data_IF_286368569644
#
_entry.id   IF_286368569644
#
_cell.length_a   1.000
_cell.length_b   1.000
_cell.length_c   1.000
_cell.angle_alpha   90.00
_cell.angle_beta   90.00
_cell.angle_gamma   90.00
#
_symmetry.space_group_name_H-M   'P 1'
#
loop_
_entity.id
_entity.type
_entity.pdbx_description
1 polymer ?
#
# COMPACT_ATOMS: atom_id res chain seq x y z
N UNK A 1 37.04 -16.32 -0.50
CA UNK A 1 36.37 -16.64 -0.75
C UNK A 1 36.64 -18.30 -1.59
N UNK A 2 37.77 -18.81 -1.56
CA UNK A 2 38.42 -19.94 -2.37
C UNK A 2 37.58 -21.03 -1.99
N UNK A 3 37.01 -21.44 -0.85
CA UNK A 3 36.32 -22.56 -0.33
C UNK A 3 35.38 -22.48 -0.89
N UNK A 4 33.89 -21.23 -1.64
CA UNK A 4 32.83 -21.32 -2.40
C UNK A 4 33.24 -21.19 -3.28
N UNK A 5 34.24 -20.47 -3.83
CA UNK A 5 34.43 -20.84 -5.45
C UNK A 5 34.77 -23.01 -5.82
N UNK A 6 35.40 -23.61 -5.07
CA UNK A 6 35.44 -24.64 -5.09
C UNK A 6 34.59 -25.76 -4.95
N UNK A 7 33.77 -25.40 -4.06
CA UNK A 7 32.22 -25.99 -3.89
C UNK A 7 31.10 -25.73 -5.22
N UNK A 8 31.67 -24.55 -5.84
CA UNK A 8 31.13 -24.21 -7.59
C UNK A 8 31.60 -25.31 -8.18
N UNK A 9 32.70 -25.16 -8.59
CA UNK A 9 33.04 -25.99 -9.05
C UNK A 9 32.64 -27.78 -9.19
N UNK A 10 32.21 -28.11 -7.97
CA UNK A 10 31.96 -29.68 -7.79
C UNK A 10 33.08 -30.62 -8.19
N UNK A 11 34.33 -30.09 -7.62
CA UNK A 11 35.15 -30.78 -7.97
C UNK A 11 34.91 -32.15 -6.98
N UNK A 12 35.81 -33.42 -7.31
CA UNK A 12 35.63 -34.52 -6.58
C UNK A 12 36.08 -34.55 -5.56
N UNK A 13 36.73 -35.09 -4.56
CA UNK A 13 37.97 -35.34 -3.66
C UNK A 13 39.13 -35.58 -4.00
N UNK A 14 39.65 -36.24 -4.91
CA UNK A 14 40.57 -36.28 -5.64
C UNK A 14 41.41 -35.71 -7.13
N UNK A 15 40.31 -35.01 -7.46
CA UNK A 15 40.46 -33.80 -8.29
C UNK A 15 41.14 -32.93 -8.26
N UNK A 16 42.09 -32.22 -9.25
CA UNK A 16 43.31 -31.21 -9.03
C UNK A 16 42.81 -30.13 -9.46
N UNK A 17 43.07 -29.22 -8.15
CA UNK A 17 42.35 -27.59 -8.56
C UNK A 17 42.78 -27.03 -9.41
N UNK A 18 41.85 -26.19 -10.03
CA UNK A 18 42.71 -25.36 -11.09
C UNK A 18 43.63 -24.22 -10.54
N UNK A 19 44.57 -24.10 -11.67
CA UNK A 19 45.87 -23.49 -11.44
C UNK A 19 45.63 -21.91 -10.96
N UNK A 20 44.00 -21.13 -11.45
CA UNK A 20 44.42 -20.13 -10.81
C UNK A 20 43.75 -20.29 -9.27
N UNK A 21 42.92 -21.08 -8.53
CA UNK A 21 42.71 -21.46 -7.62
C UNK A 21 43.94 -21.75 -6.19
N UNK A 22 44.79 -22.81 -7.42
CA UNK A 22 45.68 -23.18 -6.44
C UNK A 22 47.29 -21.83 -6.27
N UNK A 23 47.06 -21.12 -7.27
CA UNK A 23 47.86 -19.82 -6.97
C UNK A 23 47.69 -19.12 -6.06
N UNK A 24 46.32 -18.71 -5.78
CA UNK A 24 45.72 -18.05 -4.86
C UNK A 24 45.94 -18.76 -3.08
N UNK A 25 45.56 -19.69 -3.77
CA UNK A 25 46.04 -20.33 -2.19
C UNK A 25 47.25 -20.37 -1.75
N UNK A 26 48.20 -20.47 -3.01
CA UNK A 26 49.85 -20.48 -2.56
C UNK A 26 50.04 -18.79 -1.83
N UNK A 27 49.44 -17.60 -2.47
CA UNK A 27 49.37 -16.51 -2.53
C UNK A 27 49.48 -16.29 -0.82
N UNK A 28 47.88 -16.84 -0.51
CA UNK A 28 47.33 -16.47 0.68
C UNK A 28 47.99 -16.53 1.86
N UNK A 29 48.41 -18.31 1.78
CA UNK A 29 49.45 -19.02 2.63
C UNK A 29 50.74 -18.21 3.07
N UNK A 30 51.50 -17.47 1.72
CA UNK A 30 52.72 -17.19 1.90
C UNK A 30 52.50 -15.47 2.46
N UNK A 31 50.98 -14.89 2.61
CA UNK A 31 51.13 -13.82 3.57
C UNK A 31 50.53 -14.09 5.03
N UNK A 32 50.28 -15.76 5.29
CA UNK A 32 50.76 -15.87 6.69
C UNK A 32 51.13 -15.20 7.48
N UNK A 33 52.77 -15.43 6.66
CA UNK A 33 53.79 -15.17 7.57
C UNK A 33 53.76 -13.47 7.97
N UNK A 34 53.09 -12.47 7.31
CA UNK A 34 52.51 -11.17 7.95
C UNK A 34 51.61 -10.82 9.05
N UNK A 35 51.28 -11.97 9.44
CA UNK A 35 50.61 -12.31 11.04
C UNK A 35 51.28 -11.52 11.64
N UNK A 36 52.75 -12.18 12.00
CA UNK A 36 53.64 -11.38 12.79
C UNK A 36 53.93 -10.36 13.51
N UNK A 37 53.13 -9.68 12.07
CA UNK A 37 53.76 -7.98 12.18
C UNK A 37 52.18 -7.66 12.80
N UNK A 38 51.11 -8.03 12.73
CA UNK A 38 50.04 -7.56 13.64
C UNK A 38 49.81 -7.61 14.84
N UNK A 39 49.92 -6.59 15.66
CA UNK A 39 49.73 -6.92 17.37
C UNK A 39 48.48 -6.26 17.64
N UNK A 40 47.44 -6.72 18.22
CA UNK A 40 46.21 -6.04 18.74
C UNK A 40 46.24 -6.17 20.13
N UNK A 41 45.76 -4.66 20.53
CA UNK A 41 46.19 -3.80 21.97
C UNK A 41 44.68 -5.10 23.06
N UNK A 42 45.10 -5.24 23.78
CA UNK A 42 44.20 -6.11 24.55
C UNK A 42 43.38 -5.00 25.45
N UNK A 43 43.10 -3.78 25.78
CA UNK A 43 42.60 -2.62 26.34
C UNK A 43 42.28 -1.57 24.95
N UNK A 44 40.78 -1.89 24.70
CA UNK A 44 40.48 -0.42 23.92
C UNK A 44 39.93 1.15 24.71
N UNK A 45 40.11 1.09 25.68
CA UNK A 45 39.50 1.89 27.00
C UNK A 45 40.73 2.63 27.23
N UNK A 46 40.52 4.09 27.06
CA UNK A 46 41.59 5.21 27.92
C UNK A 46 41.24 4.89 28.75
N UNK A 47 42.51 4.70 29.77
CA UNK A 47 42.85 4.74 31.26
C UNK A 47 41.62 6.09 31.53
N UNK A 48 41.07 6.72 32.52
CA UNK A 48 40.88 7.62 33.19
C UNK A 48 39.82 7.99 32.12
N UNK A 49 39.34 7.57 31.16
CA UNK A 49 38.07 7.93 30.42
C UNK A 49 36.60 8.04 30.96
N UNK A 50 35.89 9.13 30.87
CA UNK A 50 34.65 9.49 31.27
C UNK A 50 33.45 8.60 30.52
N UNK A 51 33.40 8.59 29.27
CA UNK A 51 32.58 8.84 28.32
C UNK A 51 33.43 7.69 27.09
N UNK A 52 32.46 7.08 27.09
CA UNK A 52 32.66 5.87 25.54
C UNK A 52 31.16 5.87 24.91
N UNK A 53 31.84 5.75 23.30
CA UNK A 53 31.01 5.33 22.34
C UNK A 53 31.15 4.66 21.21
N UNK A 54 29.94 4.31 20.95
CA UNK A 54 30.20 2.44 19.67
C UNK A 54 30.17 3.70 18.60
N UNK A 55 30.90 2.93 17.42
CA UNK A 55 30.67 3.52 16.21
C UNK A 55 30.59 2.09 15.79
N UNK A 56 29.70 2.08 14.66
CA UNK A 56 29.43 0.64 14.12
C UNK A 56 29.76 0.79 12.50
N UNK A 57 30.31 0.09 11.63
CA UNK A 57 30.16 0.56 10.63
C UNK A 57 29.56 -0.46 9.57
N UNK A 58 28.85 -0.98 8.25
CA UNK A 58 29.11 -1.80 7.77
C UNK A 58 28.74 -1.66 6.22
N UNK A 59 29.34 -2.48 5.24
CA UNK A 59 29.38 -2.84 3.94
C UNK A 59 29.07 -3.91 3.41
N UNK A 60 28.78 -3.83 2.07
CA UNK A 60 28.69 -5.37 1.46
C UNK A 60 28.92 -4.74 -0.41
N UNK A 61 29.92 -5.94 -0.45
CA UNK A 61 30.47 -6.47 -2.01
C UNK A 61 29.35 -7.87 -2.61
N UNK A 62 29.04 -8.17 -4.06
CA UNK A 62 28.65 -9.31 -4.30
C UNK A 62 29.15 -10.41 -3.80
N UNK A 63 30.52 -10.53 -3.29
CA UNK A 63 31.46 -11.15 -2.53
C UNK A 63 30.88 -11.45 -1.05
N UNK A 64 31.14 -10.72 -0.25
CA UNK A 64 30.80 -10.88 1.35
C UNK A 64 29.66 -9.46 1.59
N UNK A 65 29.75 -9.93 2.78
CA UNK A 65 29.01 -8.63 3.17
C UNK A 65 29.61 -8.59 5.16
N UNK A 66 29.96 -7.38 5.75
CA UNK A 66 30.50 -7.23 7.03
C UNK A 66 30.02 -5.93 7.57
N UNK A 67 30.63 -6.10 8.95
CA UNK A 67 30.56 -5.22 9.62
C UNK A 67 31.28 -5.03 10.90
N UNK A 68 32.03 -3.90 11.02
CA UNK A 68 32.83 -3.56 12.17
C UNK A 68 33.09 -2.65 13.37
N UNK A 69 32.80 -2.70 14.56
CA UNK A 69 32.53 -1.58 16.01
C UNK A 69 33.80 -1.26 16.27
N UNK A 70 33.53 0.04 16.30
CA UNK A 70 34.72 0.76 17.15
C UNK A 70 34.51 1.60 18.22
N UNK A 71 35.16 1.79 19.25
CA UNK A 71 35.41 2.07 20.41
C UNK A 71 35.70 3.42 20.46
N UNK A 72 35.16 4.84 20.65
CA UNK A 72 35.91 5.50 21.09
C UNK A 72 35.52 6.37 22.32
N UNK A 73 36.82 6.56 22.90
CA UNK A 73 37.05 6.82 24.57
C UNK A 73 37.52 8.50 24.31
N UNK A 74 36.70 9.46 25.04
CA UNK A 74 37.07 10.76 25.20
C UNK A 74 37.10 11.12 26.98
N UNK A 75 38.02 11.96 27.28
CA UNK A 75 38.31 12.71 28.31
C UNK A 75 38.07 14.14 28.23
N UNK A 76 37.71 15.27 29.23
CA UNK A 76 37.92 16.55 29.46
C UNK A 76 38.30 17.42 28.60
N UNK A 77 39.98 16.86 28.34
CA UNK A 77 40.85 18.28 27.80
C UNK A 77 42.17 17.06 26.52
N UNK A 78 41.36 16.03 26.42
CA UNK A 78 42.37 15.09 25.71
C UNK A 78 42.10 14.70 23.90
N UNK A 79 43.00 14.46 23.24
CA UNK A 79 42.15 13.33 21.63
C UNK A 79 41.79 12.22 22.37
N UNK A 80 40.06 11.67 21.79
CA UNK A 80 39.78 10.78 21.64
C UNK A 80 40.50 9.71 21.35
N UNK A 81 40.51 8.64 21.73
CA UNK A 81 41.22 7.33 21.07
C UNK A 81 39.95 6.22 21.32
N UNK A 82 40.29 6.01 19.43
CA UNK A 82 39.13 4.98 18.89
C UNK A 82 39.77 3.73 18.19
N UNK A 83 39.87 2.65 18.30
CA UNK A 83 39.92 1.18 18.76
C UNK A 83 38.92 0.09 18.00
N UNK A 84 39.72 -0.58 17.17
CA UNK A 84 38.44 -1.62 16.63
C UNK A 84 38.26 -2.37 17.95
N UNK A 85 36.74 -2.56 18.05
CA UNK A 85 36.64 -3.51 19.27
C UNK A 85 36.18 -5.27 18.73
N UNK A 86 35.47 -4.90 17.71
CA UNK A 86 34.97 -6.04 17.19
C UNK A 86 34.44 -6.32 15.56
N UNK A 87 34.77 -6.74 14.67
CA UNK A 87 34.15 -7.26 13.70
C UNK A 87 33.54 -8.34 13.05
N UNK A 88 32.86 -8.54 12.21
CA UNK A 88 32.34 -9.64 11.47
C UNK A 88 32.00 -9.69 10.39
N UNK A 89 31.61 -10.41 9.55
CA UNK A 89 31.79 -10.82 8.40
C UNK A 89 31.15 -12.11 7.72
N UNK A 90 30.36 -12.07 6.56
CA UNK A 90 29.45 -13.14 6.06
C UNK A 90 29.69 -13.30 4.41
N UNK A 91 29.96 -14.66 4.12
CA UNK A 91 29.85 -14.70 2.30
C UNK A 91 28.84 -14.69 1.76
N UNK A 92 28.39 -14.43 0.91
CA UNK A 92 27.13 -13.31 0.38
C UNK A 92 26.47 -14.95 -0.30
N UNK A 93 25.60 -14.71 0.05
CA UNK A 93 24.67 -16.26 -1.11
C UNK A 93 24.94 -16.31 -2.68
N UNK A 94 24.81 -18.19 -2.43
CA UNK A 94 25.32 -18.21 -3.95
C UNK A 94 24.34 -17.62 -4.83
N UNK A 95 23.04 -17.80 -4.41
CA UNK A 95 22.50 -17.23 -5.56
C UNK A 95 22.28 -15.70 -5.39
N UNK A 96 22.32 -15.24 -6.91
CA UNK A 96 22.48 -13.69 -6.86
C UNK A 96 21.30 -13.00 -6.48
N UNK A 97 21.78 -12.25 -5.08
CA UNK A 97 21.05 -11.45 -4.24
C UNK A 97 21.32 -9.61 -5.12
N UNK A 98 20.44 -9.07 -5.37
CA UNK A 98 21.22 -7.31 -5.51
C UNK A 98 21.77 -7.12 -4.48
N UNK A 99 22.72 -6.01 -5.12
CA UNK A 99 24.01 -5.52 -4.57
C UNK A 99 23.15 -4.72 -2.68
N UNK A 100 21.93 -3.60 -3.34
CA UNK A 100 21.04 -2.58 -2.17
C UNK A 100 20.42 -3.94 -1.12
N UNK A 101 20.44 -5.21 -1.28
CA UNK A 101 19.86 -6.02 -0.45
C UNK A 101 21.12 -6.45 0.35
N UNK A 102 22.18 -6.90 -0.41
CA UNK A 102 23.34 -7.14 0.81
C UNK A 102 23.89 -6.40 1.65
N UNK A 103 23.64 -4.83 1.09
CA UNK A 103 24.45 -3.61 1.81
C UNK A 103 23.06 -3.57 2.73
N UNK A 104 21.99 -3.72 2.85
CA UNK A 104 21.16 -3.96 3.93
C UNK A 104 21.09 -4.50 4.76
N UNK A 105 21.93 -5.92 4.58
CA UNK A 105 22.46 -7.48 5.28
C UNK A 105 23.27 -7.29 6.22
N UNK A 106 24.37 -6.34 5.34
CA UNK A 106 25.51 -5.97 6.24
C UNK A 106 25.03 -4.84 7.65
N UNK A 107 24.09 -4.07 7.36
CA UNK A 107 23.40 -3.10 7.99
C UNK A 107 22.26 -4.11 9.41
N UNK A 108 21.63 -4.98 8.80
CA UNK A 108 21.42 -6.10 9.95
C UNK A 108 22.11 -6.97 10.77
N UNK A 109 23.55 -6.73 10.07
CA UNK A 109 24.69 -7.68 10.86
C UNK A 109 24.97 -6.58 11.62
N UNK A 110 25.78 -5.93 11.47
CA UNK A 110 26.00 -4.54 12.17
C UNK A 110 24.93 -3.88 13.20
N UNK A 111 23.33 -4.25 13.04
CA UNK A 111 22.73 -3.62 14.54
C UNK A 111 22.46 -5.31 15.46
N UNK A 112 22.84 -6.33 14.79
CA UNK A 112 23.15 -7.48 15.89
C UNK A 112 24.23 -7.38 16.86
N UNK A 113 25.40 -7.16 15.55
CA UNK A 113 26.78 -7.06 16.16
C UNK A 113 26.95 -5.96 17.48
N UNK A 114 26.32 -4.72 17.34
CA UNK A 114 26.17 -3.65 18.08
C UNK A 114 25.09 -4.28 19.72
N UNK A 115 24.54 -4.70 19.36
CA UNK A 115 23.57 -5.24 20.24
C UNK A 115 24.08 -6.05 21.02
N UNK A 116 24.84 -6.96 20.72
CA UNK A 116 25.66 -8.25 21.36
C UNK A 116 26.55 -7.57 22.21
N UNK A 117 27.09 -6.34 21.84
CA UNK A 117 28.18 -5.72 22.68
C UNK A 117 28.05 -4.90 23.25
N UNK A 118 26.75 -4.48 23.66
CA UNK A 118 26.23 -3.55 24.53
C UNK A 118 25.70 -4.07 25.50
N UNK A 119 25.13 -5.56 25.50
CA UNK A 119 24.94 -5.98 26.40
C UNK A 119 25.89 -6.61 26.86
N UNK A 120 26.92 -7.02 26.48
CA UNK A 120 28.21 -7.65 27.05
C UNK A 120 29.01 -6.42 27.95
N UNK A 121 28.96 -5.40 27.68
CA UNK A 121 29.62 -3.73 28.01
C UNK A 121 28.95 -3.91 29.07
N UNK A 122 27.44 -4.53 29.54
CA UNK A 122 26.48 -3.66 30.21
C UNK A 122 26.26 -2.07 30.91
N UNK A 123 26.77 -2.06 30.10
CA UNK A 123 26.66 -0.23 30.00
C UNK A 123 25.12 0.85 29.51
N UNK A 124 24.89 1.31 30.56
CA UNK A 124 23.52 1.87 30.05
C UNK A 124 23.87 3.60 29.71
N UNK A 125 24.52 4.00 29.29
CA UNK A 125 24.62 5.41 28.92
C UNK A 125 26.03 4.97 27.21
N UNK A 126 26.51 4.39 26.91
CA UNK A 126 27.09 4.41 25.89
C UNK A 126 26.46 4.95 24.76
N UNK A 127 27.10 6.14 24.21
CA UNK A 127 26.30 6.59 22.84
C UNK A 127 26.42 5.58 21.56
N UNK A 128 25.78 5.90 20.43
CA UNK A 128 25.74 4.98 19.72
C UNK A 128 25.51 5.34 17.81
N UNK A 129 26.84 5.33 17.13
CA UNK A 129 26.52 5.64 15.92
C UNK A 129 27.04 4.30 15.16
N UNK A 130 25.56 4.63 13.87
CA UNK A 130 25.98 3.27 12.89
C UNK A 130 26.30 3.76 11.32
N UNK A 131 26.97 3.41 10.53
CA UNK A 131 27.63 4.25 9.03
C UNK A 131 26.99 3.00 8.27
N UNK A 132 26.87 3.68 7.28
CA UNK A 132 26.57 2.93 5.99
C UNK A 132 27.14 4.03 4.76
N UNK A 133 27.76 3.43 3.81
CA UNK A 133 27.59 4.31 2.77
C UNK A 133 26.71 4.35 1.23
N UNK A 134 25.85 2.84 1.80
CA UNK A 134 24.96 2.63 0.75
C UNK A 134 23.36 3.38 1.78
N UNK A 135 23.46 4.85 0.61
CA UNK A 135 22.27 5.87 0.56
C UNK A 135 20.94 5.00 0.40
N UNK A 136 20.78 3.76 -0.26
CA UNK A 136 20.13 2.98 -0.58
C UNK A 136 19.17 2.57 0.53
N UNK A 137 20.08 1.47 1.46
CA UNK A 137 20.21 0.96 2.62
C UNK A 137 19.72 1.56 3.84
N UNK A 138 20.54 3.04 3.79
CA UNK A 138 20.40 4.23 4.78
C UNK A 138 18.48 4.90 5.05
N UNK A 139 18.52 4.74 3.61
CA UNK A 139 16.75 5.48 3.03
C UNK A 139 15.68 4.25 3.87
N UNK A 140 16.65 2.66 3.30
CA UNK A 140 15.32 2.04 3.72
C UNK A 140 15.07 1.96 5.17
N UNK A 141 16.15 1.89 5.92
CA UNK A 141 16.32 2.12 7.28
C UNK A 141 15.61 3.14 8.08
N UNK A 142 15.76 4.21 7.51
CA UNK A 142 14.68 5.43 7.93
C UNK A 142 13.24 5.77 7.53
N UNK A 143 12.89 5.29 6.88
CA UNK A 143 12.00 4.65 6.54
C UNK A 143 10.63 4.07 6.79
N UNK A 144 9.47 3.83 7.26
CA UNK A 144 8.52 2.86 7.66
C UNK A 144 9.23 1.66 7.22
N UNK A 145 9.28 0.27 7.43
CA UNK A 145 8.95 -1.15 7.12
C UNK A 145 8.16 -1.60 6.20
N UNK A 146 6.60 -0.88 6.74
CA UNK A 146 5.67 -1.09 5.55
C UNK A 146 5.66 -0.46 4.26
N UNK A 147 6.27 0.02 3.85
CA UNK A 147 6.65 0.52 2.23
C UNK A 147 7.56 -0.29 1.15
N UNK A 148 7.83 -1.39 1.51
CA UNK A 148 8.67 -1.91 1.30
C UNK A 148 8.51 -3.63 1.23
N UNK A 149 8.83 -4.14 -0.04
CA UNK A 149 8.27 -5.95 -0.20
C UNK A 149 9.06 -6.52 0.91
N UNK A 150 8.74 -8.08 1.41
CA UNK A 150 9.03 -8.55 2.64
C UNK A 150 10.74 -8.75 2.63
N UNK A 151 11.30 -8.88 1.91
CA UNK A 151 12.99 -9.03 2.22
C UNK A 151 13.35 -8.07 2.44
N UNK A 152 13.20 -6.24 2.23
CA UNK A 152 13.24 -5.21 2.95
C UNK A 152 12.15 -4.56 4.38
N UNK A 153 11.47 -5.42 4.41
CA UNK A 153 10.16 -4.54 5.04
C UNK A 153 11.19 -6.00 6.68
N UNK A 154 11.20 -6.89 6.31
CA UNK A 154 11.36 -7.83 7.22
C UNK A 154 12.94 -7.43 7.81
N UNK A 155 13.82 -7.17 7.06
CA UNK A 155 15.03 -6.71 8.00
C UNK A 155 14.98 -5.49 8.25
N UNK A 156 14.53 -3.86 7.40
CA UNK A 156 14.17 -3.07 7.96
C UNK A 156 13.69 -3.29 9.63
N UNK A 157 12.24 -4.02 9.74
CA UNK A 157 11.44 -3.84 10.96
C UNK A 157 12.47 -4.50 12.09
N UNK A 158 13.80 -5.35 11.37
CA UNK A 158 14.24 -5.96 12.66
C UNK A 158 15.29 -4.82 12.96
N UNK A 159 15.86 -3.91 12.36
CA UNK A 159 17.10 -3.04 12.52
C UNK A 159 16.59 -1.88 13.43
N UNK A 160 14.96 -1.71 12.90
CA UNK A 160 14.46 -0.79 13.74
C UNK A 160 14.21 -1.13 15.37
N UNK A 161 13.64 -2.67 15.31
CA UNK A 161 13.43 -3.05 16.79
C UNK A 161 14.88 -2.94 17.32
N UNK A 162 15.79 -3.26 17.23
CA UNK A 162 17.13 -3.40 17.31
C UNK A 162 17.95 -1.82 17.67
N UNK A 163 17.64 -1.35 17.14
CA UNK A 163 18.67 0.48 16.79
C UNK A 163 17.54 1.15 16.45
N UNK A 164 18.02 2.47 17.24
CA UNK A 164 17.44 3.91 17.14
C UNK A 164 17.65 4.16 15.51
N UNK A 165 16.58 4.71 15.40
CA UNK A 165 16.53 5.83 13.35
C UNK A 165 17.65 6.44 13.95
N UNK A 166 18.18 7.22 14.67
CA UNK A 166 19.08 8.52 14.93
C UNK A 166 20.15 8.25 14.54
N UNK A 167 20.38 6.69 15.57
CA UNK A 167 21.65 6.53 15.32
C UNK A 167 22.78 6.49 13.93
N UNK A 168 21.63 5.93 12.93
CA UNK A 168 22.13 5.87 11.56
C UNK A 168 22.52 6.82 11.25
N UNK A 169 23.55 6.59 9.92
CA UNK A 169 24.09 8.19 9.12
C UNK A 169 24.52 7.55 8.01
N UNK A 170 25.04 8.79 6.83
CA UNK A 170 25.82 8.16 5.54
C UNK A 170 27.30 8.00 6.16
N UNK A 171 27.88 7.51 5.74
CA UNK A 171 29.64 7.78 5.62
C UNK A 171 29.97 7.73 4.05
N UNK A 172 31.02 8.53 3.68
CA UNK A 172 31.53 8.50 2.41
C UNK A 172 32.88 6.54 2.40
N UNK A 173 32.03 6.44 1.30
CA UNK A 173 32.64 5.10 0.81
C UNK A 173 34.53 4.80 1.06
N UNK A 174 34.99 5.96 0.91
CA UNK A 174 36.59 6.11 0.76
C UNK A 174 37.24 6.05 2.04
N UNK A 175 35.82 6.57 3.38
CA UNK A 175 36.19 6.46 4.83
C UNK A 175 35.36 5.78 5.68
N UNK A 176 35.14 4.68 4.92
CA UNK A 176 34.32 3.43 5.36
C UNK A 176 34.85 2.04 5.59
N UNK A 177 35.40 1.85 6.50
CA UNK A 177 36.77 1.01 7.38
C UNK A 177 35.86 -0.49 6.86
N UNK A 178 34.36 -0.86 6.70
CA UNK A 178 33.92 -2.03 6.60
C UNK A 178 34.28 -2.68 5.00
N UNK A 179 34.67 -1.92 3.86
CA UNK A 179 34.51 -2.45 3.05
C UNK A 179 36.02 -3.36 3.04
N UNK A 180 36.77 -3.57 4.05
CA UNK A 180 37.86 -4.66 4.05
C UNK A 180 37.23 -5.59 4.22
N UNK A 181 35.96 -6.08 5.19
CA UNK A 181 35.08 -7.35 5.49
C UNK A 181 34.46 -7.54 4.19
N UNK A 182 34.29 -7.08 3.43
CA UNK A 182 33.59 -7.27 1.83
C UNK A 182 33.99 -7.81 0.64
N UNK A 183 35.25 -6.77 0.70
CA UNK A 183 36.09 -7.07 -0.34
C UNK A 183 37.49 -7.65 -0.33
N UNK A 184 37.69 -7.76 0.57
CA UNK A 184 38.83 -8.44 1.21
C UNK A 184 39.98 -7.46 1.15
N UNK A 185 41.32 -7.59 1.94
CA UNK A 185 42.54 -6.90 1.92
C UNK A 185 43.65 -8.06 1.94
N UNK A 186 44.83 -7.69 1.71
CA UNK A 186 46.03 -8.68 1.45
C UNK A 186 46.50 -8.72 2.99
N UNK A 187 47.29 -9.24 3.77
CA UNK A 187 47.82 -9.20 4.69
C UNK A 187 48.69 -8.04 5.00
N UNK A 188 49.55 -8.08 4.56
CA UNK A 188 50.91 -7.11 4.30
C UNK A 188 50.22 -5.83 4.26
N UNK A 189 48.95 -5.42 3.77
CA UNK A 189 48.11 -4.25 3.89
C UNK A 189 47.58 -3.71 4.73
N UNK A 190 47.39 -5.04 5.34
CA UNK A 190 45.90 -4.80 6.71
C UNK A 190 46.86 -4.99 8.10
N UNK A 191 48.28 -5.27 7.85
CA UNK A 191 49.14 -4.63 8.87
C UNK A 191 49.16 -3.32 9.43
N UNK A 192 49.65 -2.50 7.94
CA UNK A 192 49.67 -1.07 8.39
C UNK A 192 48.47 -0.10 8.10
N UNK A 193 46.93 -0.62 7.97
CA UNK A 193 45.95 0.07 7.32
C UNK A 193 45.28 0.52 8.93
N UNK A 194 45.62 1.94 8.98
CA UNK A 194 45.33 2.93 9.84
C UNK A 194 43.77 3.07 9.47
N UNK A 195 43.26 3.20 8.65
CA UNK A 195 41.57 2.89 8.63
C UNK A 195 41.18 2.11 9.07
N UNK A 196 41.26 0.78 8.86
CA UNK A 196 41.10 -0.73 9.76
C UNK A 196 41.27 -0.41 11.25
N UNK A 197 42.40 -0.22 11.34
CA UNK A 197 42.76 -0.37 13.48
C UNK A 197 42.53 0.80 14.00
N UNK A 198 42.09 1.94 13.26
CA UNK A 198 41.83 3.07 14.42
C UNK A 198 40.87 4.03 13.74
N UNK A 199 39.57 3.16 12.93
CA UNK A 199 38.70 3.66 12.42
C UNK A 199 39.17 4.94 11.31
N UNK A 200 37.88 5.58 11.06
CA UNK A 200 38.01 6.62 10.08
C UNK A 200 38.32 8.08 10.89
N UNK A 201 39.13 8.54 9.85
CA UNK A 201 39.93 10.12 10.25
C UNK A 201 38.87 11.11 11.66
N UNK A 202 38.15 11.17 10.85
CA UNK A 202 36.71 12.12 11.44
C UNK A 202 36.51 11.24 13.25
N UNK A 203 36.56 10.39 13.27
CA UNK A 203 36.24 9.90 14.40
C UNK A 203 37.23 10.45 15.48
N UNK A 204 38.40 10.88 15.23
CA UNK A 204 39.32 11.67 16.26
C UNK A 204 38.89 13.06 16.13
N UNK A 205 37.77 13.44 15.45
CA UNK A 205 37.32 15.10 15.31
C UNK A 205 36.31 15.27 15.94
N UNK A 206 35.58 16.37 16.92
CA UNK A 206 34.57 16.55 17.45
C UNK A 206 33.50 16.28 16.86
N UNK A 207 32.70 16.18 17.17
CA UNK A 207 30.94 15.08 16.83
C UNK A 207 30.53 16.39 15.54
N UNK A 208 30.65 17.73 15.74
CA UNK A 208 30.26 18.72 14.97
C UNK A 208 31.41 18.62 13.42
N UNK A 209 32.15 17.81 13.22
CA UNK A 209 32.87 18.00 11.86
C UNK A 209 32.62 16.11 11.57
N UNK A 210 31.71 15.38 12.12
CA UNK A 210 31.44 14.19 11.41
C UNK A 210 30.52 14.36 9.84
N UNK A 211 30.46 13.64 8.88
CA UNK A 211 30.12 13.59 7.97
C UNK A 211 28.59 13.61 8.54
N UNK A 212 27.66 14.92 8.02
CA UNK A 212 26.33 15.15 8.49
C UNK A 212 25.02 14.55 7.73
N UNK A 213 25.65 13.97 6.43
CA UNK A 213 24.46 14.07 5.87
C UNK A 213 23.48 12.81 6.35
N UNK A 214 22.09 13.20 6.53
CA UNK A 214 20.92 13.14 7.22
C UNK A 214 20.62 11.68 6.22
N UNK A 215 19.98 11.07 6.12
CA UNK A 215 18.45 10.22 5.39
C UNK A 215 17.92 11.20 4.72
N UNK A 216 17.29 12.04 5.41
CA UNK A 216 16.63 13.12 4.89
C UNK A 216 16.85 14.01 3.56
N UNK A 217 18.07 14.18 3.20
CA UNK A 217 18.56 14.51 2.21
C UNK A 217 18.08 14.22 0.42
N UNK A 218 17.62 12.65 0.75
CA UNK A 218 17.48 11.54 -0.32
C UNK A 218 16.15 12.06 -1.32
N UNK A 219 15.92 13.31 -1.50
CA UNK A 219 15.25 13.81 -2.63
C UNK A 219 15.60 13.63 -4.31
N UNK A 220 14.77 12.17 -4.68
CA UNK A 220 15.01 12.05 -6.04
C UNK A 220 16.02 10.88 -6.57
N UNK A 221 16.41 10.15 -5.14
CA UNK A 221 16.60 8.55 -5.60
C UNK A 221 15.40 7.85 -5.68
N UNK A 222 15.61 7.08 -7.13
CA UNK A 222 14.62 6.11 -7.40
C UNK A 222 15.20 4.88 -6.61
N UNK A 223 14.16 4.38 -5.30
CA UNK A 223 14.54 3.43 -4.36
C UNK A 223 13.71 2.12 -4.94
N UNK A 224 14.66 1.04 -5.22
CA UNK A 224 13.99 -0.38 -5.65
C UNK A 224 12.78 -0.45 -4.43
N UNK A 225 12.13 -1.58 -4.99
CA UNK A 225 11.41 -2.94 -3.64
C UNK A 225 10.17 -1.69 -2.73
N UNK A 226 9.87 -0.21 -3.39
CA UNK A 226 8.69 0.07 -3.04
C UNK A 226 7.62 -0.70 -3.20
N UNK A 227 6.41 -1.05 -2.12
CA UNK A 227 5.40 -1.74 -2.28
C UNK A 227 4.84 -0.77 -3.70
N UNK A 228 3.93 -1.66 -4.72
CA UNK A 228 3.32 -0.69 -5.58
C UNK A 228 1.94 -0.72 -4.71
N UNK A 229 1.50 0.53 -4.42
CA UNK A 229 0.08 0.48 -3.76
C UNK A 229 -0.38 0.80 -5.39
N UNK A 230 -1.02 -0.15 -5.94
CA UNK A 230 -2.42 0.19 -7.10
C UNK A 230 -3.65 0.08 -6.08
N UNK A 231 -3.70 1.33 -6.29
CA UNK A 231 -5.22 1.55 -6.44
C UNK A 231 -6.25 1.19 -7.43
N UNK A 232 -6.25 0.21 -7.65
CA UNK A 232 -7.06 0.02 -8.43
C UNK A 232 -8.24 1.15 -8.80
N UNK A 233 -8.47 2.19 -9.48
CA UNK A 233 -10.04 3.06 -9.63
C UNK A 233 -10.43 2.21 -10.95
N UNK A 234 -11.33 1.17 -10.41
CA UNK A 234 -12.46 0.71 -10.97
C UNK A 234 -13.10 2.04 -11.86
N UNK A 235 -13.04 2.60 -12.95
CA UNK A 235 -13.55 3.39 -13.80
C UNK A 235 -15.01 2.81 -13.54
N UNK A 236 -15.70 2.67 -12.73
CA UNK A 236 -17.51 1.91 -13.16
C UNK A 236 -18.14 2.80 -13.83
N UNK A 237 -17.81 2.54 -15.72
CA UNK A 237 -19.18 3.18 -16.05
C UNK A 237 -20.81 3.03 -15.46
N UNK A 238 -20.86 1.81 -14.77
CA UNK A 238 -22.30 1.47 -14.40
C UNK A 238 -22.50 1.34 -12.90
N UNK A 239 -23.13 2.09 -12.78
CA UNK A 239 -23.43 2.24 -11.04
C UNK A 239 -24.18 1.04 -10.37
N UNK A 240 -24.32 1.12 -9.20
CA UNK A 240 -24.34 -0.26 -8.01
C UNK A 240 -25.53 -0.60 -8.50
N UNK A 241 -26.52 0.44 -8.67
CA UNK A 241 -27.81 -0.24 -8.44
C UNK A 241 -28.35 -0.58 -10.14
N UNK A 242 -27.60 -0.48 -11.20
CA UNK A 242 -27.42 -1.20 -12.15
C UNK A 242 -27.66 -2.39 -12.51
N UNK A 243 -26.23 -2.71 -11.48
CA UNK A 243 -25.99 -4.31 -11.46
C UNK A 243 -26.98 -4.88 -10.55
N UNK A 244 -27.49 -4.43 -9.65
CA UNK A 244 -28.18 -4.94 -8.68
C UNK A 244 -29.61 -5.09 -9.64
N UNK A 245 -29.98 -4.16 -10.13
CA UNK A 245 -31.52 -4.44 -10.80
C UNK A 245 -31.28 -5.60 -12.14
N UNK A 246 -30.14 -5.81 -12.77
CA UNK A 246 -29.56 -7.13 -13.49
C UNK A 246 -30.26 -8.36 -12.78
N UNK A 247 -29.31 -8.89 -11.30
CA UNK A 247 -29.50 -9.55 -10.55
C UNK A 247 -30.71 -9.83 -9.89
N UNK A 248 -31.41 -9.08 -9.81
CA UNK A 248 -32.55 -9.16 -8.43
C UNK A 248 -34.06 -8.41 -9.42
N UNK A 249 -34.74 -9.82 -9.33
CA UNK A 249 -36.41 -9.05 -9.93
C UNK A 249 -37.23 -8.26 -8.79
N UNK A 250 -36.09 -7.80 -7.78
CA UNK A 250 -37.35 -7.49 -6.23
C UNK A 250 -37.07 -5.93 -5.84
N UNK A 251 -37.62 -4.88 -6.74
CA UNK A 251 -37.41 -4.05 -5.82
C UNK A 251 -37.39 -3.67 -4.88
N UNK A 252 -38.20 -4.27 -3.87
CA UNK A 252 -38.04 -4.21 -2.34
C UNK A 252 -36.59 -4.88 -2.15
N UNK A 253 -36.22 -5.66 -2.24
CA UNK A 253 -34.88 -6.32 -1.94
C UNK A 253 -33.99 -5.18 -2.60
N UNK A 254 -33.86 -4.65 -3.53
CA UNK A 254 -32.96 -3.85 -3.74
C UNK A 254 -32.70 -2.72 -2.86
N UNK A 255 -33.96 -2.25 -2.83
CA UNK A 255 -34.19 -0.76 -1.86
C UNK A 255 -33.47 -1.40 -0.61
N UNK A 256 -33.87 -2.59 -0.23
CA UNK A 256 -33.32 -2.66 1.40
C UNK A 256 -31.89 -2.51 1.14
N UNK A 257 -30.95 -3.29 0.25
CA UNK A 257 -29.39 -3.19 0.19
C UNK A 257 -29.00 -1.93 -0.12
N UNK A 258 -29.89 -1.16 -0.74
CA UNK A 258 -29.69 0.30 -0.88
C UNK A 258 -29.24 0.95 0.26
N UNK A 259 -30.24 0.82 1.08
CA UNK A 259 -30.49 1.59 2.43
C UNK A 259 -29.99 1.27 3.58
N UNK A 260 -28.95 -0.15 3.31
CA UNK A 260 -28.23 -0.57 4.23
C UNK A 260 -27.11 -0.18 4.15
N UNK A 261 -26.25 0.03 2.88
CA UNK A 261 -24.92 0.78 2.49
C UNK A 261 -25.10 1.94 2.52
N UNK A 262 -26.61 2.41 2.34
CA UNK A 262 -26.36 4.10 3.21
C UNK A 262 -26.50 4.10 4.57
N UNK A 263 -26.91 2.94 5.56
CA UNK A 263 -26.51 2.92 6.76
C UNK A 263 -24.52 2.98 7.07
N UNK A 264 -23.88 2.17 6.22
CA UNK A 264 -23.12 1.71 6.61
C UNK A 264 -22.26 3.21 6.45
N UNK A 265 -22.25 3.86 5.20
CA UNK A 265 -21.74 5.23 4.80
C UNK A 265 -21.93 6.31 5.57
N UNK A 266 -22.76 6.30 6.26
CA UNK A 266 -23.77 7.04 7.41
C UNK A 266 -22.53 7.40 8.85
N UNK A 267 -22.29 6.05 9.17
CA UNK A 267 -21.55 5.20 10.12
C UNK A 267 -22.21 5.74 11.68
N UNK A 268 -23.79 5.35 11.61
CA UNK A 268 -24.62 6.25 12.27
C UNK A 268 -24.57 4.81 13.47
N UNK A 269 -24.11 5.06 14.71
CA UNK A 269 -24.25 4.14 15.76
C UNK A 269 -25.46 3.76 16.54
N UNK A 270 -26.16 5.31 16.41
CA UNK A 270 -27.52 5.34 16.57
C UNK A 270 -28.97 4.82 15.90
N UNK A 271 -28.52 3.59 14.76
CA UNK A 271 -29.53 3.43 14.30
C UNK A 271 -30.26 1.83 14.50
N UNK A 272 -30.41 2.12 15.84
CA UNK A 272 -30.63 0.90 16.73
C UNK A 272 -31.35 -0.36 16.79
N UNK A 273 -31.73 -0.81 15.43
CA UNK A 273 -32.38 -1.85 15.19
C UNK A 273 -32.13 -2.87 13.72
N UNK A 274 -32.37 -3.91 14.07
CA UNK A 274 -32.07 -4.74 12.71
C UNK A 274 -32.77 -4.15 11.42
N UNK A 275 -34.04 -3.94 11.47
CA UNK A 275 -35.11 -3.41 10.48
C UNK A 275 -34.82 -2.17 9.89
N UNK A 276 -35.02 -2.17 8.80
CA UNK A 276 -35.10 -1.12 7.55
C UNK A 276 -35.99 0.11 8.71
N UNK A 277 -36.09 1.08 8.51
CA UNK A 277 -37.22 1.94 8.94
C UNK A 277 -38.25 2.73 7.52
N UNK A 278 -39.48 2.68 7.63
CA UNK A 278 -39.85 2.90 6.10
C UNK A 278 -39.40 4.61 5.70
N UNK A 279 -38.81 5.31 6.11
CA UNK A 279 -38.48 6.98 5.65
C UNK A 279 -36.75 5.75 4.80
N UNK A 280 -36.16 5.44 5.45
CA UNK A 280 -34.98 4.91 5.17
C UNK A 280 -35.00 3.99 3.59
N UNK A 281 -35.77 3.38 3.94
CA UNK A 281 -36.54 2.94 2.10
C UNK A 281 -36.85 3.63 1.01
N UNK A 282 -37.98 4.98 1.43
CA UNK A 282 -38.16 5.76 0.68
C UNK A 282 -36.58 6.65 0.08
N UNK A 283 -35.75 7.02 1.19
CA UNK A 283 -34.73 7.69 0.67
C UNK A 283 -34.09 6.40 -0.25
N UNK A 284 -33.91 5.40 0.09
CA UNK A 284 -32.95 4.11 -1.11
C UNK A 284 -33.96 4.39 -2.43
N UNK A 285 -34.80 4.69 -1.93
CA UNK A 285 -35.79 4.26 -3.32
C UNK A 285 -35.77 5.43 -4.17
N UNK A 286 -35.93 6.40 -4.04
CA UNK A 286 -35.30 8.03 -4.58
C UNK A 286 -34.24 7.95 -5.27
N UNK A 287 -33.18 7.65 -4.72
CA UNK A 287 -31.49 6.80 -5.00
C UNK A 287 -31.67 6.30 -5.87
N UNK A 288 -32.46 4.90 -6.06
CA UNK A 288 -32.95 4.16 -7.17
C UNK A 288 -32.80 4.69 -8.23
N UNK A 289 -34.36 5.20 -8.42
CA UNK A 289 -35.06 5.99 -9.61
C UNK A 289 -34.08 7.26 -9.93
N UNK A 290 -33.21 7.87 -9.37
CA UNK A 290 -32.35 8.57 -9.44
C UNK A 290 -30.94 8.25 -10.54
N UNK A 291 -30.79 7.15 -9.98
CA UNK A 291 -29.42 6.57 -10.40
C UNK A 291 -30.15 5.95 -12.31
N UNK A 292 -31.10 5.57 -12.35
CA UNK A 292 -31.94 4.58 -13.53
C UNK A 292 -32.46 5.73 -14.09
N UNK A 293 -32.71 7.02 -14.04
CA UNK A 293 -33.23 8.28 -14.71
C UNK A 293 -31.64 9.08 -15.31
N UNK A 294 -30.89 8.85 -14.67
CA UNK A 294 -29.49 9.20 -15.24
C UNK A 294 -28.54 8.36 -16.49
N UNK A 295 -29.10 7.18 -16.14
CA UNK A 295 -28.57 6.02 -17.29
C UNK A 295 -29.58 6.66 -18.53
N UNK A 296 -30.63 6.04 -18.31
CA UNK A 296 -31.82 6.22 -19.37
C UNK A 296 -31.99 7.41 -20.02
N UNK A 297 -32.04 8.39 -18.97
CA UNK A 297 -32.47 9.67 -19.56
C UNK A 297 -31.26 10.76 -19.63
N UNK A 298 -30.37 10.18 -20.03
CA UNK A 298 -28.56 11.15 -19.06
C UNK A 298 -28.63 12.73 -20.03
N UNK A 299 -29.22 12.68 -21.37
CA UNK A 299 -29.57 14.15 -22.26
C UNK A 299 -29.92 14.97 -21.74
N UNK A 300 -31.69 14.22 -21.09
CA UNK A 300 -32.62 15.19 -20.41
C UNK A 300 -32.25 15.50 -19.26
N UNK A 301 -31.41 14.29 -18.44
CA UNK A 301 -31.11 14.81 -16.92
C UNK A 301 -30.15 16.15 -17.08
N UNK A 302 -29.41 15.82 -17.59
CA UNK A 302 -28.27 16.95 -17.99
C UNK A 302 -28.71 18.37 -18.27
N UNK A 303 -29.58 18.51 -19.44
CA UNK A 303 -30.25 19.69 -19.60
C UNK A 303 -31.28 19.98 -18.46
N UNK A 304 -31.89 19.36 -17.72
CA UNK A 304 -33.20 19.84 -17.21
C UNK A 304 -32.50 20.37 -15.29
N UNK A 305 -31.27 19.37 -15.18
CA UNK A 305 -29.76 20.25 -14.12
C UNK A 305 -29.36 21.44 -14.44
N UNK A 306 -29.17 21.93 -15.67
CA UNK A 306 -28.64 22.78 -15.82
C UNK A 306 -29.99 24.12 -16.36
N UNK A 307 -31.33 23.19 -16.03
CA UNK A 307 -32.63 24.47 -16.44
C UNK A 307 -32.64 24.94 -17.81
N UNK A 308 -32.27 24.50 -18.60
CA UNK A 308 -31.69 24.36 -20.35
C UNK A 308 -33.26 23.56 -20.64
N UNK A 309 -33.32 24.33 -21.95
CA UNK A 309 -35.08 23.72 -22.65
C UNK A 309 -34.03 22.01 -23.03
N UNK A 310 -35.21 21.10 -23.11
CA UNK A 310 -34.45 20.14 -23.49
C UNK A 310 -34.41 19.69 -25.32
N UNK A 311 -33.81 19.19 -25.83
CA UNK A 311 -34.05 18.48 -27.17
C UNK A 311 -35.18 18.54 -27.81
N UNK A 312 -35.31 18.53 -29.12
CA UNK A 312 -36.17 18.34 -29.56
C UNK A 312 -36.70 17.06 -29.94
N UNK A 313 -35.95 15.86 -30.07
CA UNK A 313 -35.70 14.58 -30.43
C UNK A 313 -36.15 13.88 -28.91
N UNK A 314 -36.38 14.52 -27.63
CA UNK A 314 -36.83 13.95 -26.53
C UNK A 314 -38.21 13.35 -26.41
N UNK A 315 -38.46 12.06 -26.06
CA UNK A 315 -39.69 11.99 -26.17
C UNK A 315 -40.57 12.14 -24.53
N UNK A 316 -39.69 12.73 -24.04
CA UNK A 316 -40.48 13.41 -22.31
C UNK A 316 -40.82 15.05 -22.46
N UNK A 317 -40.42 15.72 -24.07
CA UNK A 317 -40.81 16.99 -23.92
C UNK A 317 -42.40 17.42 -23.90
N UNK A 318 -43.11 16.55 -24.63
CA UNK A 318 -44.44 16.34 -24.76
C UNK A 318 -44.89 16.33 -23.37
N UNK A 319 -44.46 15.74 -22.32
CA UNK A 319 -44.93 15.58 -21.06
C UNK A 319 -44.23 16.48 -20.03
N UNK A 320 -43.65 17.86 -20.31
CA UNK A 320 -44.01 19.08 -19.50
C UNK A 320 -42.52 18.57 -18.40
N UNK A 321 -41.58 17.72 -18.59
CA UNK A 321 -40.75 17.17 -17.89
C UNK A 321 -39.82 18.54 -16.47
N UNK A 322 -39.73 18.11 -15.51
CA UNK A 322 -39.19 18.96 -14.56
C UNK A 322 -38.08 18.05 -12.90
N UNK A 323 -36.99 18.87 -12.54
CA UNK A 323 -36.46 17.58 -11.68
C UNK A 323 -36.72 18.71 -10.16
N UNK A 324 -37.47 17.63 -9.50
CA UNK A 324 -37.75 17.85 -8.23
C UNK A 324 -36.76 17.98 -7.30
N UNK A 325 -36.67 18.77 -5.87
CA UNK A 325 -35.81 18.67 -5.07
C UNK A 325 -35.26 17.71 -4.93
N UNK A 326 -35.57 16.49 -4.97
CA UNK A 326 -35.11 15.41 -4.92
C UNK A 326 -34.04 15.00 -5.70
N UNK A 327 -33.86 15.40 -6.99
CA UNK A 327 -33.23 15.43 -8.52
C UNK A 327 -33.30 14.37 -8.80
N UNK A 328 -35.18 14.16 -8.86
CA UNK A 328 -35.93 12.99 -9.48
C UNK A 328 -36.57 13.57 -10.92
N UNK A 329 -36.21 13.22 -12.26
CA UNK A 329 -37.09 13.74 -12.70
C UNK A 329 -38.88 13.61 -12.96
N UNK A 330 -39.38 14.49 -13.00
CA UNK A 330 -40.41 14.37 -12.92
C UNK A 330 -41.49 14.92 -14.18
N UNK A 331 -42.92 14.12 -14.85
CA UNK A 331 -43.84 15.22 -15.39
C UNK A 331 -44.92 15.47 -14.64
N UNK A 332 -44.84 17.04 -15.42
CA UNK A 332 -46.28 18.04 -14.89
C UNK A 332 -47.55 17.48 -15.42
N UNK A 333 -48.42 17.49 -14.77
CA UNK A 333 -50.04 16.96 -15.38
C UNK A 333 -50.87 18.03 -14.95
N UNK A 334 -52.34 18.05 -15.43
CA UNK A 334 -53.51 18.73 -15.33
C UNK A 334 -53.81 19.22 -13.83
N UNK A 335 -53.29 19.00 -12.60
CA UNK A 335 -53.17 19.03 -11.79
C UNK A 335 -52.31 20.21 -10.72
N UNK A 336 -51.86 20.93 -11.74
CA UNK A 336 -51.40 21.87 -11.10
C UNK A 336 -51.74 23.03 -10.08
N UNK A 337 -53.25 23.15 -9.83
CA UNK A 337 -53.81 23.91 -9.48
C UNK A 337 -54.68 23.12 -8.22
N UNK A 338 -54.20 22.06 -7.49
CA UNK A 338 -54.46 21.41 -6.04
C UNK A 338 -52.98 21.28 -5.53
N UNK A 339 -53.06 21.50 -4.25
CA UNK A 339 -52.07 21.72 -3.17
C UNK A 339 -52.93 20.45 -2.67
N UNK A 340 -52.23 18.90 -3.42
CA UNK A 340 -52.33 17.74 -2.51
C UNK A 340 -51.36 17.25 -2.96
N UNK A 341 -50.22 16.18 -1.83
CA UNK A 341 -49.32 16.10 -2.01
C UNK A 341 -49.35 14.41 -3.58
N UNK A 342 -48.51 14.60 -3.93
CA UNK A 342 -48.20 13.63 -5.06
C UNK A 342 -48.82 11.87 -5.10
N UNK A 343 -48.90 11.70 -3.67
CA UNK A 343 -48.97 10.80 -3.02
C UNK A 343 -50.72 10.32 -2.76
N UNK A 344 -50.83 10.00 -4.34
CA UNK A 344 -52.39 9.43 -3.89
C UNK A 344 -52.33 8.17 -4.16
N UNK A 345 -53.10 7.95 -2.78
CA UNK A 345 -53.53 6.41 -2.40
C UNK A 345 -54.07 5.47 -3.52
N UNK A 346 -53.79 4.46 -3.29
CA UNK A 346 -54.90 3.46 -3.61
C UNK A 346 -55.59 3.07 -2.08
N UNK A 347 -57.25 3.17 -2.23
CA UNK A 347 -57.88 3.37 -0.78
C UNK A 347 -57.21 1.36 -0.43
N UNK A 348 -56.69 1.41 0.37
CA UNK A 348 -56.53 0.04 1.36
C UNK A 348 -54.95 -0.49 1.06
N UNK A 349 -54.14 0.11 0.29
CA UNK A 349 -52.81 0.14 0.12
C UNK A 349 -51.75 0.95 0.87
N UNK A 350 -50.85 0.77 1.29
CA UNK A 350 -49.69 2.01 1.60
C UNK A 350 -48.60 2.38 0.28
N UNK A 351 -47.90 3.53 0.57
CA UNK A 351 -47.64 4.03 -0.45
C UNK A 351 -46.83 3.32 -1.03
N UNK A 352 -46.92 3.60 -2.83
CA UNK A 352 -46.04 2.77 -3.38
C UNK A 352 -46.38 1.03 -3.60
N UNK A 353 -47.55 0.98 -3.31
CA UNK A 353 -47.78 -0.69 -3.66
C UNK A 353 -48.75 -0.68 -4.39
N UNK A 354 -48.77 -1.43 -5.47
CA UNK A 354 -49.42 -1.22 -7.19
C UNK A 354 -50.34 -2.92 -6.87
N UNK A 355 -51.48 -3.16 -6.97
CA UNK A 355 -51.60 -4.65 -7.07
C UNK A 355 -51.30 -4.56 -8.54
N UNK A 356 -50.72 -5.96 -9.01
CA UNK A 356 -50.40 -6.52 -10.37
C UNK A 356 -51.34 -7.41 -10.97
N UNK A 357 -51.70 -7.10 -11.68
CA UNK A 357 -52.66 -7.70 -12.50
C UNK A 357 -52.34 -7.75 -13.99
N UNK A 358 -52.95 -9.31 -14.95
CA UNK A 358 -52.30 -9.16 -16.21
C UNK A 358 -54.07 -8.68 -17.02
N UNK A 359 -53.93 -8.23 -17.50
CA UNK A 359 -54.91 -7.54 -18.60
C UNK A 359 -55.62 -9.26 -19.20
N UNK A 360 -57.28 -9.31 -19.17
CA UNK A 360 -57.77 -10.32 -19.57
C UNK A 360 -58.76 -9.87 -21.34
N UNK A 361 -58.97 -8.58 -20.39
CA UNK A 361 -59.78 -7.78 -21.37
C UNK A 361 -59.71 -6.39 -21.71
N UNK A 362 -59.75 -5.79 -22.67
CA UNK A 362 -59.75 -4.14 -22.78
C UNK A 362 -61.29 -3.55 -23.59
N UNK A 363 -61.65 -2.65 -22.75
CA UNK A 363 -62.97 -1.97 -23.05
C UNK A 363 -62.29 -0.98 -24.37
N UNK A 364 -62.25 -0.93 -25.51
CA UNK A 364 -62.28 0.40 -26.68
C UNK A 364 -64.01 1.10 -26.39
N UNK A 365 -63.94 2.32 -26.79
CA UNK A 365 -64.78 3.24 -26.83
C UNK A 365 -65.15 2.81 -28.51
N UNK A 366 -66.23 3.78 -28.69
CA UNK A 366 -67.09 4.49 -30.25
C UNK A 366 -65.77 4.35 -31.20
N UNK A 367 -64.70 5.58 -30.83
CA UNK A 367 -63.84 5.95 -31.62
C UNK A 367 -62.53 5.13 -31.06
N UNK A 368 -62.45 3.95 -30.95
CA UNK A 368 -61.65 2.81 -30.96
C UNK A 368 -60.47 2.66 -29.95
N UNK A 369 -60.74 3.75 -29.05
CA UNK A 369 -59.66 3.63 -27.97
C UNK A 369 -60.02 3.40 -27.02
N UNK A 370 -58.84 2.49 -26.37
CA UNK A 370 -59.17 1.65 -24.80
C UNK A 370 -59.00 2.41 -23.82
N UNK A 371 -60.70 2.71 -23.03
CA UNK A 371 -60.48 3.72 -21.70
C UNK A 371 -60.51 2.96 -20.58
N UNK A 372 -60.71 1.92 -20.47
CA UNK A 372 -60.57 0.80 -19.32
C UNK A 372 -60.50 -0.77 -19.82
N UNK A 373 -59.80 -1.50 -18.74
CA UNK A 373 -59.08 -3.13 -18.91
C UNK A 373 -59.49 -3.98 -17.62
N UNK A 374 -59.64 -4.76 -18.03
CA UNK A 374 -60.24 -5.99 -16.89
C UNK A 374 -59.11 -6.84 -16.48
N UNK A 375 -58.49 -6.76 -15.15
CA UNK A 375 -57.38 -7.51 -14.70
C UNK A 375 -57.86 -8.64 -14.33
N UNK A 376 -56.80 -9.65 -14.16
CA UNK A 376 -56.68 -10.59 -13.23
C UNK A 376 -55.64 -10.14 -12.09
N UNK A 377 -55.89 -10.37 -10.90
CA UNK A 377 -55.22 -10.18 -9.57
C UNK A 377 -55.09 -11.40 -9.04
N UNK A 378 -54.42 -11.63 -7.88
CA UNK A 378 -54.32 -11.83 -6.80
C UNK A 378 -55.30 -12.66 -6.46
N UNK A 379 -56.22 -11.34 -6.03
CA UNK A 379 -57.12 -11.29 -5.20
C UNK A 379 -58.68 -11.69 -6.08
N UNK A 380 -58.66 -11.63 -7.45
CA UNK A 380 -59.84 -11.79 -8.53
C UNK A 380 -59.34 -11.00 -9.56
N UNK A 381 -60.71 -10.78 -10.34
CA UNK A 381 -60.86 -9.69 -11.30
C UNK A 381 -61.11 -8.77 -11.19
N UNK A 382 -60.62 -7.53 -11.53
CA UNK A 382 -61.19 -5.88 -11.10
C UNK A 382 -60.64 -5.26 -12.43
N UNK A 383 -62.07 -4.62 -13.13
CA UNK A 383 -61.81 -3.43 -14.08
C UNK A 383 -61.37 -2.37 -13.30
N UNK A 384 -60.61 -1.47 -14.37
CA UNK A 384 -59.77 -0.32 -14.06
C UNK A 384 -60.01 0.86 -15.48
N UNK A 385 -60.06 2.29 -15.25
CA UNK A 385 -59.75 2.78 -16.60
C UNK A 385 -58.33 2.83 -16.47
N UNK A 386 -57.97 2.70 -18.06
CA UNK A 386 -56.93 2.81 -18.27
C UNK A 386 -55.28 3.91 -17.93
N UNK A 387 -56.44 4.80 -17.71
CA UNK A 387 -55.40 6.15 -16.61
C UNK A 387 -55.00 5.88 -15.30
N UNK A 388 -55.33 5.00 -15.25
CA UNK A 388 -54.78 4.09 -13.54
C UNK A 388 -54.09 3.34 -13.47
N UNK A 389 -53.53 2.47 -14.80
CA UNK A 389 -53.10 1.72 -15.01
C UNK A 389 -51.61 1.90 -15.37
N UNK A 390 -50.39 1.70 -14.83
CA UNK A 390 -48.79 1.62 -15.41
C UNK A 390 -48.72 0.36 -16.08
N UNK A 391 -49.00 0.42 -17.56
CA UNK A 391 -48.14 -0.76 -17.80
C UNK A 391 -46.47 -1.14 -17.86
N UNK A 392 -46.92 -2.22 -17.42
CA UNK A 392 -45.17 -2.84 -17.24
C UNK A 392 -44.46 -3.90 -18.45
N UNK A 393 -44.01 -3.04 -19.24
CA UNK A 393 -43.49 -3.94 -20.20
C UNK A 393 -42.17 -4.78 -19.72
N UNK A 394 -42.68 -5.60 -20.16
CA UNK A 394 -41.72 -7.27 -20.42
C UNK A 394 -41.09 -7.86 -21.42
N UNK A 395 -39.99 -6.61 -21.36
CA UNK A 395 -39.07 -7.25 -22.29
C UNK A 395 -38.92 -8.84 -22.39
N UNK A 396 -39.27 -10.01 -22.78
CA UNK A 396 -39.49 -11.33 -22.93
C UNK A 396 -39.76 -11.63 -24.27
N UNK A 397 -40.23 -11.42 -25.79
CA UNK A 397 -40.23 -12.49 -26.55
C UNK A 397 -39.79 -11.17 -27.56
N UNK A 398 -38.31 -11.40 -28.30
CA UNK A 398 -37.93 -11.41 -29.70
C UNK A 398 -38.87 -12.54 -30.68
N UNK A 399 -39.53 -11.85 -31.81
CA UNK A 399 -40.06 -13.09 -32.92
C UNK A 399 -41.35 -13.63 -32.29
N UNK A 400 -42.18 -13.83 -33.29
CA UNK A 400 -42.32 -13.38 -34.83
C UNK A 400 -43.85 -13.30 -34.90
N UNK A 401 -44.52 -12.38 -35.98
CA UNK A 401 -44.01 -12.29 -37.15
C UNK A 401 -45.59 -11.16 -37.95
N UNK A 402 -44.73 -10.54 -38.70
CA UNK A 402 -45.18 -9.26 -39.77
C UNK A 402 -47.15 -10.53 -40.38
N UNK A 403 -48.29 -9.52 -39.90
CA UNK A 403 -49.41 -9.23 -40.54
C UNK A 403 -50.03 -8.67 -39.54
#
# INVERSE_FOLDING_TARGET
>A
MLLQEMWQLKLEWDESLPQEIHQRWVEFKNQLTCLTEIRIPRGVKKAGASEMELHGFCDASERAYGACVYVRTGGRSGRPRVALLASKSRVAPVRAVSLPRLELSAAKLLAELTQKIRIAIGDRQCKQFLWTDSMVALHWIVSSSRKWNAFVANRVGEIQRITEIASWRHVPSAENPADILSRGRALKDLAHDSLWWTGSKFLRLPAGQWPTTRATDTAGIEIPERKNIVTATANIKTCIVHKLMQRISSITKIARIVAYCMRFKRNRRDCGGKTIRPGELKVALIIIVRCVQRVEFADEYAALAEERALPSSSHILSLTPFINEFGVIRVGGRLRNLEIPYEVQQPGLGPLMWTLGRVIQTHPGSDGIVRAATLKTKGGTVTRPTVKLAVLLFDGNTQTDAR
#
